data_IF_722588022159
#
_entry.id   IF_722588022159
#
_cell.length_a   1.000
_cell.length_b   1.000
_cell.length_c   1.000
_cell.angle_alpha   90.00
_cell.angle_beta   90.00
_cell.angle_gamma   90.00
#
_symmetry.space_group_name_H-M   'P 1'
#
loop_
_entity.id
_entity.type
_entity.pdbx_description
1 polymer ?
#
# COMPACT_ATOMS: atom_id res chain seq x y z
N UNK A 1 -22.65 -9.03 15.50
CA UNK A 1 -22.25 -7.54 15.22
C UNK A 1 -21.05 -8.00 14.38
N UNK A 2 -20.83 -7.51 12.99
CA UNK A 2 -19.64 -7.56 11.93
C UNK A 2 -18.71 -7.04 12.47
N UNK A 3 -17.27 -7.78 12.77
CA UNK A 3 -16.13 -7.15 12.60
C UNK A 3 -15.32 -6.54 11.74
N UNK A 4 -15.53 -4.72 11.57
CA UNK A 4 -14.31 -4.09 11.32
C UNK A 4 -13.01 -4.91 10.78
N UNK A 5 -12.43 -5.28 9.73
CA UNK A 5 -11.19 -5.87 9.21
C UNK A 5 -10.64 -4.36 8.53
N UNK A 6 -9.39 -4.33 8.76
CA UNK A 6 -8.55 -3.65 7.99
C UNK A 6 -7.54 -4.30 7.80
N UNK A 7 -6.99 -4.71 5.96
CA UNK A 7 -6.06 -5.65 5.58
C UNK A 7 -4.69 -4.83 4.85
N UNK A 8 -3.85 -4.57 5.06
CA UNK A 8 -2.73 -3.75 4.32
C UNK A 8 -1.47 -4.79 3.69
N UNK A 9 -2.28 -5.02 2.74
CA UNK A 9 -1.42 -5.31 1.44
C UNK A 9 -0.53 -5.01 0.80
N UNK A 10 0.87 -5.84 0.72
CA UNK A 10 2.17 -5.81 0.39
C UNK A 10 2.56 -6.23 -0.62
N UNK A 11 3.72 -5.46 -1.65
CA UNK A 11 3.89 -5.93 -3.05
C UNK A 11 5.99 -5.61 -2.41
N UNK A 12 6.64 -6.26 -2.39
CA UNK A 12 7.31 -6.25 -2.28
C UNK A 12 9.18 -7.08 -2.59
N UNK A 13 10.35 -6.98 -2.99
CA UNK A 13 11.34 -7.69 -3.16
C UNK A 13 11.09 -8.53 -4.57
N UNK A 14 9.91 -8.29 -5.37
CA UNK A 14 9.94 -8.84 -6.77
C UNK A 14 9.38 -7.73 -7.64
N UNK A 15 9.66 -6.91 -8.78
CA UNK A 15 9.37 -5.97 -9.47
C UNK A 15 8.67 -4.70 -9.01
N UNK A 16 8.16 -4.00 -9.25
CA UNK A 16 7.70 -2.76 -8.33
C UNK A 16 7.01 -3.13 -7.19
N UNK A 17 7.40 -2.45 -6.16
CA UNK A 17 6.72 -2.50 -4.87
C UNK A 17 5.64 -1.52 -4.57
N UNK A 18 4.67 -1.85 -4.29
CA UNK A 18 3.27 -1.13 -3.69
C UNK A 18 2.53 -1.94 -2.03
N UNK A 19 1.85 -0.90 -2.07
CA UNK A 19 1.27 -1.04 -0.71
C UNK A 19 -0.06 -1.02 -1.45
N UNK A 20 -1.42 -1.37 -0.61
CA UNK A 20 -2.91 -1.45 -0.67
C UNK A 20 -3.68 -1.41 0.67
N UNK A 21 -4.47 -0.33 1.13
CA UNK A 21 -5.57 -0.99 2.12
C UNK A 21 -6.65 -0.98 1.62
N UNK A 22 -7.06 -1.88 2.43
CA UNK A 22 -8.64 -2.49 2.03
C UNK A 22 -9.16 -2.28 3.66
N UNK A 23 -10.68 -2.18 3.39
CA UNK A 23 -11.55 -1.81 4.90
C UNK A 23 -12.64 -2.72 4.63
N UNK A 24 -13.08 -3.43 4.80
CA UNK A 24 -14.76 -3.99 4.81
C UNK A 24 -14.63 -4.75 3.78
N UNK A 25 -13.38 -5.35 2.73
CA UNK A 25 -13.29 -5.30 1.25
C UNK A 25 -13.55 -4.32 0.15
N UNK A 26 -13.59 -3.08 1.07
CA UNK A 26 -13.46 -1.88 -0.13
C UNK A 26 -11.72 -1.26 -0.38
N UNK A 27 -11.32 -1.20 -0.72
CA UNK A 27 -10.25 -0.54 -1.20
C UNK A 27 -10.21 1.07 -0.89
N UNK A 28 -9.87 1.37 0.11
CA UNK A 28 -9.57 2.81 0.83
C UNK A 28 -8.26 3.63 -0.24
N UNK A 29 -6.99 2.96 -0.27
CA UNK A 29 -5.81 3.71 -0.94
C UNK A 29 -4.96 2.61 -1.36
N UNK A 30 -4.55 2.52 -2.86
CA UNK A 30 -3.34 1.95 -3.25
C UNK A 30 -1.94 2.56 -4.09
N UNK A 31 -0.86 2.74 -3.33
CA UNK A 31 0.26 3.22 -4.34
C UNK A 31 1.46 2.09 -4.90
N UNK A 32 2.46 2.83 -5.82
CA UNK A 32 3.23 2.18 -6.18
C UNK A 32 4.47 2.67 -5.38
N UNK A 33 5.52 2.18 -5.26
CA UNK A 33 6.60 2.73 -4.11
C UNK A 33 7.26 3.74 -5.61
N UNK A 34 7.50 3.19 -6.80
CA UNK A 34 8.05 4.33 -7.66
C UNK A 34 7.43 5.76 -8.22
N UNK A 35 6.39 5.51 -7.40
CA UNK A 35 5.77 7.17 -8.08
C UNK A 35 6.37 7.94 -6.64
N UNK A 36 6.29 7.79 -5.45
CA UNK A 36 7.54 8.26 -4.63
C UNK A 36 8.89 8.35 -5.00
N UNK A 37 9.34 7.25 -4.94
CA UNK A 37 11.30 7.19 -4.98
C UNK A 37 11.68 7.90 -6.01
N UNK A 38 11.02 8.02 -6.80
CA UNK A 38 11.27 8.11 -8.82
C UNK A 38 12.06 6.98 -9.40
N UNK A 39 12.61 6.08 -8.57
CA UNK A 39 13.25 4.60 -9.31
C UNK A 39 12.32 3.95 -9.77
N UNK A 40 12.26 3.55 -11.26
CA UNK A 40 11.57 2.62 -12.19
C UNK A 40 11.68 1.45 -11.08
N UNK A 41 10.80 1.14 -11.34
CA UNK A 41 10.70 -0.46 -10.85
C UNK A 41 11.49 -0.93 -9.42
N UNK A 42 11.25 0.04 -8.71
CA UNK A 42 11.91 0.06 -7.22
C UNK A 42 10.93 -1.38 -6.36
N UNK A 43 11.64 -2.32 -6.56
CA UNK A 43 11.45 -3.81 -5.48
C UNK A 43 11.92 -3.15 -3.81
N UNK A 44 12.13 -2.07 -3.56
CA UNK A 44 12.53 -2.19 -1.98
C UNK A 44 10.91 -2.07 -1.34
N UNK A 45 11.66 -2.37 0.37
CA UNK A 45 10.30 -2.10 0.66
C UNK A 45 9.25 -0.97 0.71
N UNK A 46 7.99 -0.76 0.64
CA UNK A 46 7.14 -0.19 -0.20
C UNK A 46 6.76 1.37 1.13
N UNK A 47 7.92 1.77 1.58
CA UNK A 47 7.67 2.61 2.89
C UNK A 47 6.62 3.72 2.76
N UNK A 48 6.93 4.26 1.44
CA UNK A 48 6.27 5.37 1.28
C UNK A 48 5.00 5.05 0.59
N UNK A 49 4.85 4.04 -0.05
CA UNK A 49 3.28 3.69 -0.30
C UNK A 49 2.34 3.33 0.87
N UNK A 50 2.88 2.93 2.23
CA UNK A 50 2.77 1.67 3.00
C UNK A 50 2.32 3.64 4.27
N UNK A 51 2.96 4.56 4.16
CA UNK A 51 2.82 5.39 4.70
C UNK A 51 1.45 6.53 4.31
N UNK A 52 1.31 6.23 2.84
CA UNK A 52 0.45 6.92 1.85
C UNK A 52 -1.11 6.28 2.22
N UNK A 53 -0.97 4.89 2.72
CA UNK A 53 -2.11 3.92 2.33
C UNK A 53 -2.80 4.14 3.71
N UNK A 54 -1.70 4.21 4.66
CA UNK A 54 -1.93 4.51 6.37
C UNK A 54 -2.98 6.24 6.74
N UNK A 55 -2.15 6.82 5.81
CA UNK A 55 -2.97 8.54 6.00
C UNK A 55 -3.99 8.63 5.00
N UNK A 56 -4.39 7.88 4.05
CA UNK A 56 -5.44 7.81 3.61
C UNK A 56 -6.69 7.42 4.28
N UNK A 57 -6.74 6.43 5.03
CA UNK A 57 -7.12 5.51 6.05
C UNK A 57 -8.11 6.25 7.28
N UNK A 58 -7.30 8.11 7.48
CA UNK A 58 -7.82 8.59 8.71
C UNK A 58 -7.19 8.46 10.29
#
# INVERSE_FOLDING_TARGET
MIRRTHILGLSAFYHDSAACLVRDGVIVAAAQEERFTRKKHDAAFPKHAVEYCLREAG
#
